data_IF_448104739528
#
_entry.id   IF_448104739528
#
_cell.length_a   1.000
_cell.length_b   1.000
_cell.length_c   1.000
_cell.angle_alpha   90.00
_cell.angle_beta   90.00
_cell.angle_gamma   90.00
#
_symmetry.space_group_name_H-M   'P 1'
#
loop_
_entity.id
_entity.type
_entity.pdbx_description
1 polymer ?
#
# COMPACT_ATOMS: atom_id res chain seq x y z
N UNK A 1 3.21 16.81 1.53
CA UNK A 1 4.00 15.57 1.88
C UNK A 1 5.41 16.09 1.86
N UNK A 2 6.39 16.30 3.12
CA UNK A 2 7.52 17.13 3.09
C UNK A 2 8.94 15.64 2.94
N UNK A 3 8.54 15.16 3.65
CA UNK A 3 9.18 13.41 3.49
C UNK A 3 9.18 12.84 2.48
N UNK A 4 8.87 12.70 1.69
CA UNK A 4 9.00 11.87 0.44
C UNK A 4 7.48 10.49 0.54
N UNK A 5 7.52 9.39 0.04
CA UNK A 5 6.90 8.68 0.53
C UNK A 5 7.91 7.21 0.74
N UNK A 6 7.59 6.53 1.42
CA UNK A 6 8.29 4.92 1.53
C UNK A 6 7.51 4.09 0.94
N UNK A 7 7.91 2.85 0.00
CA UNK A 7 7.20 1.83 -0.61
C UNK A 7 7.94 1.22 0.35
N UNK A 8 6.88 -0.11 0.23
CA UNK A 8 7.66 -1.70 0.83
C UNK A 8 7.00 -2.51 -0.55
N UNK A 9 7.90 -3.45 -1.19
CA UNK A 9 7.15 -4.61 -1.88
C UNK A 9 7.82 -6.11 -1.80
N UNK A 10 7.51 -6.85 -2.39
CA UNK A 10 7.75 -8.31 -2.21
C UNK A 10 7.98 -8.26 -3.67
N UNK A 11 7.90 -8.15 -4.82
CA UNK A 11 8.02 -7.67 -6.39
C UNK A 11 9.22 -7.64 -6.25
N UNK A 12 10.30 -8.40 -7.11
CA UNK A 12 11.64 -8.56 -7.70
C UNK A 12 11.96 -7.61 -8.87
N UNK A 13 10.94 -6.92 -9.22
CA UNK A 13 11.35 -6.28 -10.73
C UNK A 13 11.35 -4.26 -9.89
N UNK A 14 12.04 -3.87 -11.01
CA UNK A 14 12.44 -1.98 -10.40
C UNK A 14 11.29 -1.32 -11.08
N UNK A 15 10.07 -1.43 -11.12
CA UNK A 15 9.55 -0.74 -12.68
C UNK A 15 9.11 0.38 -11.55
N UNK A 16 8.76 0.54 -10.09
CA UNK A 16 8.82 1.81 -9.40
C UNK A 16 9.52 3.20 -9.62
N UNK A 17 11.00 2.31 -9.56
CA UNK A 17 11.89 3.33 -9.80
C UNK A 17 12.12 3.43 -11.13
N UNK A 18 11.81 2.62 -12.32
CA UNK A 18 11.81 3.21 -13.74
C UNK A 18 10.58 4.11 -14.12
N UNK A 19 9.51 3.75 -13.16
CA UNK A 19 8.33 5.17 -13.57
C UNK A 19 8.48 6.11 -13.18
N UNK A 20 9.21 5.90 -11.50
CA UNK A 20 9.47 7.32 -10.75
C UNK A 20 10.91 8.79 -11.32
N UNK A 21 11.25 6.88 -12.08
CA UNK A 21 12.89 8.42 -12.91
C UNK A 21 12.26 8.81 -14.24
N UNK A 22 11.25 8.10 -14.53
CA UNK A 22 10.69 8.52 -16.43
C UNK A 22 10.00 9.94 -15.45
N UNK A 23 9.20 10.48 -14.76
CA UNK A 23 8.68 11.37 -14.39
C UNK A 23 9.82 12.57 -13.40
N UNK A 24 10.91 12.37 -13.54
CA UNK A 24 12.35 13.23 -13.47
C UNK A 24 12.45 12.75 -11.89
N UNK A 25 12.04 11.70 -11.16
CA UNK A 25 12.27 11.53 -10.02
C UNK A 25 13.37 10.53 -9.45
N UNK A 26 14.05 10.49 -8.44
CA UNK A 26 14.86 9.71 -7.94
C UNK A 26 13.98 8.90 -6.72
N UNK A 27 13.91 7.66 -6.86
CA UNK A 27 13.28 6.79 -6.07
C UNK A 27 14.95 5.86 -5.59
N UNK A 28 15.15 5.90 -4.14
CA UNK A 28 16.44 5.04 -4.30
C UNK A 28 15.96 3.81 -3.85
N UNK A 29 16.16 2.67 -4.86
CA UNK A 29 16.13 1.10 -4.32
C UNK A 29 16.83 0.05 -3.33
N UNK A 30 16.25 -0.33 -2.33
CA UNK A 30 16.98 -1.02 -1.35
C UNK A 30 16.44 -2.14 -1.12
N UNK A 31 17.52 -3.37 -0.73
CA UNK A 31 17.18 -4.99 -0.58
C UNK A 31 18.01 -5.47 1.09
N UNK A 32 17.48 -6.62 1.93
CA UNK A 32 17.65 -6.71 3.06
C UNK A 32 19.12 -6.99 2.78
N UNK A 33 20.24 -6.76 2.06
CA UNK A 33 21.50 -6.66 2.09
C UNK A 33 22.10 -5.81 3.03
N UNK A 34 21.62 -4.68 2.89
CA UNK A 34 22.36 -2.92 3.49
C UNK A 34 21.39 -2.92 4.43
N UNK A 35 22.18 -3.84 6.21
CA UNK A 35 21.16 -3.52 7.36
C UNK A 35 21.46 -1.87 7.84
N UNK A 36 22.11 -1.25 7.32
CA UNK A 36 22.42 -0.11 7.83
C UNK A 36 21.36 0.89 6.83
N UNK A 37 20.98 0.63 6.10
CA UNK A 37 19.83 1.66 5.15
C UNK A 37 18.72 1.16 5.32
N UNK A 38 18.55 -0.05 5.23
CA UNK A 38 17.45 -1.38 5.99
C UNK A 38 16.92 0.07 7.06
N UNK A 39 17.78 0.52 8.41
CA UNK A 39 17.33 0.62 9.56
C UNK A 39 16.80 1.90 9.50
N UNK A 40 18.06 2.95 8.57
CA UNK A 40 17.58 4.67 8.42
C UNK A 40 16.05 4.50 7.72
N UNK A 41 16.12 3.60 6.45
CA UNK A 41 14.22 3.79 5.81
C UNK A 41 13.31 3.49 6.98
N UNK A 42 13.53 2.50 7.80
CA UNK A 42 12.53 1.92 9.13
C UNK A 42 12.30 3.24 9.67
N UNK A 43 13.21 3.70 10.07
CA UNK A 43 13.00 5.09 11.24
C UNK A 43 12.83 6.60 10.20
N UNK A 44 12.56 6.25 9.09
CA UNK A 44 11.53 7.68 7.97
C UNK A 44 13.20 8.84 7.96
N UNK A 45 14.11 8.30 8.16
CA UNK A 45 15.32 9.08 7.96
C UNK A 45 16.00 9.26 6.18
N UNK A 46 15.35 8.34 5.30
CA UNK A 46 15.69 8.16 3.96
C UNK A 46 14.52 8.66 2.90
N UNK A 47 14.64 10.10 2.32
CA UNK A 47 13.39 10.46 1.61
C UNK A 47 13.07 9.46 0.37
N UNK A 48 12.34 9.34 -0.53
CA UNK A 48 12.13 8.49 -1.64
C UNK A 48 12.64 7.25 -1.61
N UNK A 49 12.16 6.12 -1.06
CA UNK A 49 12.53 5.00 -1.33
C UNK A 49 11.60 3.59 -1.14
N UNK A 50 12.02 2.68 -2.11
CA UNK A 50 11.60 1.58 -2.12
C UNK A 50 12.37 0.37 -1.17
N UNK A 51 12.10 -0.53 -0.68
CA UNK A 51 12.61 -1.91 -0.11
C UNK A 51 11.69 -3.01 -0.51
N UNK A 52 12.72 -3.71 -1.11
CA UNK A 52 12.09 -5.02 -1.31
C UNK A 52 12.66 -6.16 -0.58
N UNK A 53 11.85 -6.57 0.30
CA UNK A 53 11.64 -7.41 0.86
C UNK A 53 12.27 -8.81 0.51
N UNK A 54 11.83 -9.22 -0.70
CA UNK A 54 12.31 -10.45 -1.61
C UNK A 54 13.62 -10.44 -2.53
N UNK A 55 14.18 -9.46 -2.43
CA UNK A 55 15.53 -8.82 -3.12
C UNK A 55 14.77 -8.31 -4.86
N UNK A 56 15.77 -7.40 -5.27
CA UNK A 56 15.50 -6.55 -6.55
C UNK A 56 16.78 -7.22 -7.40
N UNK A 57 16.06 -7.16 -8.79
CA UNK A 57 16.31 -8.40 -9.67
C UNK A 57 17.60 -7.55 -10.42
N UNK A 58 17.85 -6.25 -10.02
CA UNK A 58 19.10 -5.78 -10.15
C UNK A 58 20.35 -6.29 -9.40
N UNK A 59 19.93 -6.62 -8.02
CA UNK A 59 21.29 -7.37 -6.97
C UNK A 59 20.61 -8.86 -6.93
N UNK A 60 21.05 -9.71 -8.15
CA UNK A 60 20.59 -11.38 -7.58
C UNK A 60 20.90 -11.65 -6.51
N UNK A 61 22.60 -11.41 -5.83
CA UNK A 61 22.74 -11.44 -4.36
C UNK A 61 21.61 -11.48 -3.67
N UNK A 62 21.28 -10.51 -3.17
CA UNK A 62 20.08 -10.00 -2.26
C UNK A 62 18.75 -10.95 -2.61
N UNK A 63 18.27 -11.54 -3.43
CA UNK A 63 17.48 -12.49 -3.88
C UNK A 63 16.52 -13.25 -2.98
N UNK A 64 15.26 -13.78 -2.34
CA UNK A 64 15.03 -14.36 -1.07
C UNK A 64 14.19 -15.30 -2.06
N UNK A 65 13.86 -16.36 -2.77
CA UNK A 65 12.93 -17.37 -3.10
C UNK A 65 12.47 -17.85 -2.45
N UNK A 66 12.78 -18.17 -1.16
CA UNK A 66 12.30 -19.35 0.01
C UNK A 66 12.30 -18.72 1.44
N UNK A 67 11.44 -18.65 2.40
CA UNK A 67 11.55 -18.59 3.71
C UNK A 67 13.18 -18.62 4.79
N UNK A 68 13.48 -19.85 4.22
CA UNK A 68 15.20 -20.09 4.84
C UNK A 68 16.08 -19.04 3.95
N UNK A 69 15.84 -18.81 2.94
CA UNK A 69 16.67 -17.66 2.15
C UNK A 69 17.01 -16.40 3.10
N UNK A 70 15.71 -16.13 3.89
CA UNK A 70 15.80 -14.77 4.94
C UNK A 70 17.41 -14.77 6.03
N UNK A 71 17.70 -16.46 6.43
CA UNK A 71 19.11 -16.53 7.28
C UNK A 71 20.09 -16.24 6.89
N UNK A 72 20.08 -15.90 5.02
CA UNK A 72 21.53 -15.78 4.46
C UNK A 72 21.96 -14.23 4.34
N UNK A 73 20.58 -13.58 4.72
CA UNK A 73 20.36 -12.50 3.84
C UNK A 73 20.57 -11.89 5.36
N UNK A 74 19.72 -11.91 6.19
CA UNK A 74 19.43 -11.19 7.41
C UNK A 74 20.33 -11.95 8.53
N UNK A 75 21.97 -11.51 8.43
CA UNK A 75 22.89 -12.15 9.65
C UNK A 75 22.39 -12.27 11.14
N UNK A 76 21.68 -11.01 11.38
CA UNK A 76 21.69 -10.57 12.88
C UNK A 76 20.29 -10.69 13.38
N UNK A 77 19.08 -10.85 12.68
CA UNK A 77 17.77 -10.75 13.13
C UNK A 77 17.16 -12.02 13.17
N UNK A 78 16.14 -12.26 14.51
CA UNK A 78 15.06 -12.92 14.94
C UNK A 78 14.19 -12.34 13.95
N UNK A 79 14.16 -12.51 12.38
CA UNK A 79 13.33 -12.35 12.37
C UNK A 79 13.20 -13.08 11.19
N UNK A 80 11.72 -13.85 10.65
CA UNK A 80 10.80 -14.38 9.68
C UNK A 80 11.75 -16.04 10.12
N UNK A 81 11.44 -16.69 11.03
CA UNK A 81 10.83 -18.57 11.18
C UNK A 81 9.10 -18.27 10.37
N UNK A 82 9.04 -17.82 9.40
CA UNK A 82 7.45 -17.83 9.40
C UNK A 82 6.64 -18.71 8.09
N UNK A 83 6.78 -19.65 8.03
CA UNK A 83 5.71 -20.27 7.38
C UNK A 83 5.01 -19.63 5.88
N UNK A 84 5.60 -19.60 4.98
CA UNK A 84 4.92 -18.57 3.93
C UNK A 84 3.95 -17.50 3.95
N UNK A 85 3.81 -16.44 5.12
CA UNK A 85 3.08 -14.98 5.18
C UNK A 85 4.10 -13.81 5.69
N UNK A 86 5.31 -13.87 4.90
CA UNK A 86 6.04 -12.97 4.69
C UNK A 86 5.59 -11.51 4.29
N UNK A 87 4.29 -11.39 4.23
CA UNK A 87 3.72 -10.06 4.28
C UNK A 87 3.08 -9.64 5.78
N UNK A 88 2.43 -10.59 6.30
CA UNK A 88 2.14 -10.77 7.42
C UNK A 88 2.85 -10.49 8.70
N UNK A 89 4.07 -11.13 8.53
CA UNK A 89 5.44 -11.08 9.82
C UNK A 89 6.50 -9.68 9.00
N UNK A 90 6.33 -8.82 7.67
CA UNK A 90 6.84 -8.05 7.80
C UNK A 90 5.95 -6.69 7.94
N UNK A 91 4.51 -6.63 7.70
CA UNK A 91 3.93 -5.82 8.15
C UNK A 91 3.36 -5.65 9.87
N UNK A 92 3.57 -6.79 10.67
CA UNK A 92 2.93 -6.89 11.94
C UNK A 92 4.33 -6.62 12.37
N UNK A 93 5.65 -6.94 12.13
CA UNK A 93 6.82 -6.28 12.95
C UNK A 93 7.18 -4.94 12.58
N UNK A 94 6.70 -4.28 11.44
CA UNK A 94 6.98 -2.73 10.87
C UNK A 94 5.83 -1.60 11.74
N UNK A 95 4.67 -2.69 11.73
CA UNK A 95 3.81 -1.87 12.20
C UNK A 95 3.37 -1.86 14.10
N UNK A 96 4.32 -2.50 14.60
CA UNK A 96 4.31 -3.33 16.04
C UNK A 96 4.14 -2.08 17.13
N UNK A 97 4.85 -1.08 16.67
CA UNK A 97 4.81 0.22 17.10
C UNK A 97 4.03 1.47 16.65
N UNK A 98 3.04 1.15 15.74
CA UNK A 98 2.60 2.17 14.81
C UNK A 98 0.85 1.47 14.77
N UNK A 99 0.49 0.93 15.99
CA UNK A 99 -0.82 0.32 15.96
C UNK A 99 -2.08 0.85 15.96
N UNK A 100 -1.77 2.35 15.79
CA UNK A 100 -3.15 3.17 16.27
C UNK A 100 -2.63 3.54 14.79
N UNK A 101 -2.38 3.78 14.13
CA UNK A 101 -2.43 3.75 12.57
C UNK A 101 -3.59 3.00 11.74
N UNK A 102 -4.53 3.34 10.96
CA UNK A 102 -5.65 2.84 10.26
C UNK A 102 -4.50 2.32 9.21
N UNK A 103 -4.35 1.34 8.89
CA UNK A 103 -4.07 0.55 7.41
C UNK A 103 -5.08 0.67 6.21
N UNK A 104 -5.19 0.46 5.15
CA UNK A 104 -6.03 0.38 4.24
C UNK A 104 -5.60 -1.00 2.99
N UNK A 105 -6.63 -1.88 2.68
CA UNK A 105 -6.39 -2.66 1.11
C UNK A 105 -7.15 -2.48 0.34
N UNK A 106 -6.75 -1.83 -0.81
CA UNK A 106 -7.13 -1.85 -2.05
C UNK A 106 -7.83 -3.35 -2.83
N UNK A 107 -9.26 -3.40 -2.97
CA UNK A 107 -9.35 -4.64 -3.58
C UNK A 107 -10.21 -4.61 -4.80
N UNK A 108 -10.68 -5.42 -5.60
CA UNK A 108 -12.05 -5.45 -6.90
C UNK A 108 -12.77 -5.47 -5.62
N UNK A 109 -13.96 -5.28 -6.22
CA UNK A 109 -15.17 -5.57 -5.72
C UNK A 109 -15.98 -6.55 -5.19
N UNK A 110 -15.58 -7.29 -5.95
CA UNK A 110 -15.90 -8.80 -5.99
C UNK A 110 -15.49 -9.84 -5.04
N UNK A 111 -13.84 -9.40 -4.81
CA UNK A 111 -13.26 -9.68 -3.74
C UNK A 111 -13.10 -9.09 -2.41
N UNK A 112 -13.96 -8.15 -2.17
CA UNK A 112 -13.97 -7.96 -0.68
C UNK A 112 -14.53 -8.53 0.52
N UNK A 113 -15.50 -9.56 0.18
CA UNK A 113 -16.23 -10.94 1.31
C UNK A 113 -14.62 -11.70 1.39
N UNK A 114 -14.05 -11.98 0.55
CA UNK A 114 -12.79 -12.99 0.46
C UNK A 114 -11.86 -12.44 1.29
N UNK A 115 -11.55 -10.73 0.66
CA UNK A 115 -10.49 -10.51 1.83
C UNK A 115 -10.84 -9.84 3.36
N UNK A 116 -12.25 -9.91 3.70
CA UNK A 116 -12.67 -9.76 4.59
C UNK A 116 -12.25 -10.85 5.70
N UNK A 117 -13.05 -11.84 5.31
CA UNK A 117 -13.07 -13.18 5.86
C UNK A 117 -10.65 -13.17 6.44
N UNK A 118 -10.33 -13.27 5.16
CA UNK A 118 -8.81 -13.43 5.11
C UNK A 118 -8.50 -12.25 6.81
N UNK A 119 -8.96 -11.29 6.40
CA UNK A 119 -8.66 -10.27 7.70
C UNK A 119 -8.81 -10.80 8.65
N UNK A 120 -10.33 -11.47 9.47
CA UNK A 120 -10.69 -11.62 10.71
C UNK A 120 -9.70 -13.15 10.81
N UNK A 121 -9.18 -13.96 9.63
CA UNK A 121 -8.00 -15.24 10.17
C UNK A 121 -6.67 -14.69 10.06
N UNK A 122 -6.36 -13.83 9.70
CA UNK A 122 -5.00 -13.86 9.20
C UNK A 122 -4.25 -12.17 9.22
N UNK A 123 -5.05 -11.45 9.24
CA UNK A 123 -5.03 -9.28 9.62
C UNK A 123 -4.89 -9.25 11.23
N UNK A 124 -4.31 -8.59 11.88
CA UNK A 124 -4.84 -8.13 13.25
C UNK A 124 -5.58 -6.59 12.53
N UNK A 125 -6.63 -6.12 13.91
CA UNK A 125 -7.63 -5.68 13.71
C UNK A 125 -7.89 -3.87 12.54
N UNK A 126 -6.24 -3.52 12.36
CA UNK A 126 -6.11 -2.03 11.58
C UNK A 126 -6.27 -1.90 10.38
N UNK A 127 -6.33 -3.03 9.66
CA UNK A 127 -6.28 -3.19 7.70
C UNK A 127 -7.88 -3.01 7.78
N UNK A 128 -8.37 -1.84 6.91
CA UNK A 128 -9.36 -1.63 6.02
C UNK A 128 -9.40 -1.53 4.46
N UNK A 129 -10.55 -2.75 4.47
CA UNK A 129 -10.62 -3.18 2.61
C UNK A 129 -11.77 -1.87 2.13
N UNK A 130 -10.84 -1.42 1.25
CA UNK A 130 -11.86 -0.91 0.30
C UNK A 130 -11.85 -1.10 -1.19
N UNK A 131 -13.04 -0.64 -1.67
CA UNK A 131 -12.54 -1.40 -3.31
C UNK A 131 -12.74 -0.62 -4.24
N UNK A 132 -11.63 -0.44 -5.02
CA UNK A 132 -10.84 0.48 -6.20
C UNK A 132 -12.03 0.55 -7.76
N UNK A 133 -13.00 -0.66 -7.71
CA UNK A 133 -13.79 -0.96 -9.11
C UNK A 133 -14.18 -2.23 -8.77
N UNK A 134 -14.68 -2.07 -9.92
CA UNK A 134 -14.92 -4.09 -10.27
C UNK A 134 -14.06 -4.62 -11.19
N UNK A 135 -12.99 -4.37 -11.81
CA UNK A 135 -11.96 -4.70 -12.88
C UNK A 135 -10.41 -4.13 -12.39
N UNK A 136 -9.27 -4.88 -12.64
CA UNK A 136 -7.91 -4.00 -12.58
C UNK A 136 -7.65 -2.55 -12.99
N UNK A 137 -8.44 -2.42 -14.20
CA UNK A 137 -8.48 -1.64 -15.17
C UNK A 137 -8.86 0.26 -14.82
N UNK A 138 -9.85 -0.17 -13.63
CA UNK A 138 -10.45 0.76 -12.79
C UNK A 138 -9.48 1.52 -11.94
N UNK A 139 -8.79 0.87 -11.72
CA UNK A 139 -7.42 1.14 -10.42
C UNK A 139 -6.83 2.33 -10.84
N UNK A 140 -6.09 2.95 -12.02
CA UNK A 140 -6.03 3.93 -12.52
C UNK A 140 -7.46 5.22 -12.49
N UNK A 141 -8.09 4.95 -12.54
CA UNK A 141 -9.12 5.84 -12.52
C UNK A 141 -9.48 6.85 -10.68
N UNK A 142 -9.70 5.31 -10.37
CA UNK A 142 -9.49 5.15 -8.77
C UNK A 142 -8.50 6.16 -8.52
N UNK A 143 -7.23 5.50 -8.69
CA UNK A 143 -6.22 6.87 -8.01
C UNK A 143 -6.25 8.85 -8.42
N UNK A 144 -6.54 8.56 -9.74
CA UNK A 144 -7.30 10.02 -10.13
C UNK A 144 -7.83 10.68 -8.89
N UNK A 145 -9.24 9.86 -9.43
CA UNK A 145 -10.35 10.91 -8.53
C UNK A 145 -9.94 10.97 -6.96
N UNK A 146 -8.97 9.37 -6.50
CA UNK A 146 -8.73 10.04 -5.11
C UNK A 146 -7.65 11.17 -4.91
N UNK A 147 -6.38 11.36 -6.09
CA UNK A 147 -5.68 12.98 -5.80
C UNK A 147 -6.24 14.10 -6.23
N UNK A 148 -7.74 13.96 -6.72
CA UNK A 148 -8.28 15.19 -7.28
C UNK A 148 -9.41 15.41 -5.78
N UNK A 149 -9.31 14.38 -4.96
CA UNK A 149 -10.11 14.84 -3.66
C UNK A 149 -9.47 15.24 -2.47
N UNK A 150 -8.12 14.36 -2.92
CA UNK A 150 -7.00 15.07 -1.39
C UNK A 150 -6.55 16.80 -2.00
N UNK A 151 -6.60 16.47 -3.15
CA UNK A 151 -5.60 17.98 -3.93
C UNK A 151 -6.90 19.02 -3.35
N UNK A 152 -8.26 18.72 -3.26
CA UNK A 152 -9.27 19.50 -3.11
C UNK A 152 -9.17 20.10 -1.29
N UNK A 153 -9.73 18.71 -0.99
CA UNK A 153 -9.37 19.12 1.06
C UNK A 153 -8.60 19.72 1.23
N UNK A 154 -7.37 19.27 0.72
CA UNK A 154 -5.91 20.49 1.13
C UNK A 154 -6.29 22.37 1.14
N UNK A 155 -7.26 22.67 0.07
CA UNK A 155 -7.35 24.11 -0.17
C UNK A 155 -8.72 24.80 0.68
N UNK A 156 -9.77 23.72 1.04
CA UNK A 156 -10.96 23.43 1.57
C UNK A 156 -10.94 23.25 2.92
N UNK A 157 -10.34 24.05 3.91
CA UNK A 157 -10.21 24.14 5.53
C UNK A 157 -11.71 24.35 5.90
N UNK A 158 -13.12 24.15 4.96
CA UNK A 158 -14.61 24.68 6.11
C UNK A 158 -15.18 22.58 6.00
N UNK A 159 -15.07 22.46 7.32
CA UNK A 159 -16.04 21.33 7.39
C UNK A 159 -17.33 21.17 7.00
N UNK A 160 -17.22 19.52 6.34
CA UNK A 160 -18.66 18.97 6.47
C UNK A 160 -18.34 17.68 6.61
N UNK A 161 -18.57 17.19 7.80
CA UNK A 161 -18.87 15.91 8.16
C UNK A 161 -20.39 15.52 7.33
N UNK A 162 -20.35 14.26 6.82
CA UNK A 162 -21.21 14.24 5.90
C UNK A 162 -20.64 12.73 4.81
N UNK A 163 -21.06 11.21 5.40
CA UNK A 163 -21.17 10.16 4.92
C UNK A 163 -20.97 9.47 3.82
N UNK A 164 -20.09 8.65 3.97
CA UNK A 164 -19.52 8.04 2.73
C UNK A 164 -20.42 7.07 2.55
N UNK A 165 -21.48 7.39 1.72
CA UNK A 165 -22.27 6.14 1.17
C UNK A 165 -22.72 6.89 -0.07
N UNK A 166 -22.76 6.43 -1.64
CA UNK A 166 -23.40 6.77 -1.95
C UNK A 166 -24.40 5.66 -2.90
N UNK A 167 -26.42 5.98 -1.88
CA UNK A 167 -27.47 6.14 -2.83
C UNK A 167 -27.50 6.27 -3.83
N UNK A 168 -27.19 5.46 -5.28
CA UNK A 168 -28.14 5.74 -6.03
C UNK A 168 -29.58 5.77 -6.33
N UNK A 169 -30.13 6.77 -6.08
CA UNK A 169 -31.92 6.52 -6.41
C UNK A 169 -32.32 7.80 -7.05
N UNK A 170 -32.12 8.02 -8.57
CA UNK A 170 -32.84 8.65 -9.36
C UNK A 170 -34.30 8.66 -9.60
N UNK A 171 -34.91 9.67 -9.02
CA UNK A 171 -36.47 9.74 -8.86
C UNK A 171 -36.30 10.77 -10.06
N UNK A 172 -37.35 10.24 -11.48
CA UNK A 172 -38.10 10.94 -12.45
C UNK A 172 -39.23 11.64 -11.68
N UNK A 173 -39.26 12.67 -11.59
CA UNK A 173 -40.35 13.45 -11.50
C UNK A 173 -40.77 14.18 -12.56
N UNK A 174 -41.54 13.84 -13.60
CA UNK A 174 -42.23 13.73 -14.71
C UNK A 174 -43.48 14.87 -14.50
N UNK A 175 -43.14 16.15 -14.42
CA UNK A 175 -44.55 17.10 -14.62
C UNK A 175 -45.59 17.04 -15.57
N UNK A 176 -47.06 16.77 -14.76
CA UNK A 176 -47.79 16.81 -15.69
C UNK A 176 -48.18 18.51 -16.08
N UNK A 177 -48.74 18.78 -17.18
CA UNK A 177 -49.05 19.79 -17.43
C UNK A 177 -50.23 20.12 -17.55
N UNK A 178 -51.26 20.59 -16.73
CA UNK A 178 -52.71 20.99 -17.56
C UNK A 178 -52.62 21.43 -18.70
N UNK A 179 -53.85 21.17 -19.42
CA UNK A 179 -54.76 21.92 -19.85
C UNK A 179 -55.90 21.03 -20.56
#
# INVERSE_FOLDING_TARGET
>A
MENGALVLTTNFDNLLELYAADQGKQLESLDLTDEKKVLEWAQEKRKLSVLHIHGVYTNPSGIVLHPAGYQNVLRNTEVMTVDDTTFQALFLEAVKHKSDLEHFMLVRKGDIDEFMKLRENMLDKGIKVISYGNEYADLPEYFKRLTCEISTRGRSGVMREGHLNGSSAAHSEIRDLST
#
